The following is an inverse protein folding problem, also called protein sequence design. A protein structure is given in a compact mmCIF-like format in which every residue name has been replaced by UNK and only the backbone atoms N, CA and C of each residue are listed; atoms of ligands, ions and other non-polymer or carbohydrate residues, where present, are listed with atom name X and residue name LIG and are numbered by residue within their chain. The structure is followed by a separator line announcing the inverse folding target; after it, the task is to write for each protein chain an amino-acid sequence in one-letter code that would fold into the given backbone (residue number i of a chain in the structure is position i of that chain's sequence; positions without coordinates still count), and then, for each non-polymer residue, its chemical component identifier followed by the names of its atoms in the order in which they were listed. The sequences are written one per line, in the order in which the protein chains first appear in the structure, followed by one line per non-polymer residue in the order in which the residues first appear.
data_IF_035017414975
#
_entry.id   IF_035017414975
#
_cell.length_a   1.000
_cell.length_b   1.000
_cell.length_c   1.000
_cell.angle_alpha   90.00
_cell.angle_beta   90.00
_cell.angle_gamma   90.00
#
_symmetry.space_group_name_H-M   'P 1'
#
loop_
_entity.id
_entity.type
_entity.pdbx_description
1 polymer ?
#
# COMPACT_ATOMS: atom_id res chain seq x y z
N UNK A 1 9.90 -52.20 46.29
CA UNK A 1 10.90 -52.62 44.57
C UNK A 1 12.69 -52.88 45.77
N UNK A 2 13.40 -53.31 44.87
CA UNK A 2 14.47 -53.23 45.01
C UNK A 2 15.17 -53.43 43.88
N UNK A 3 15.68 -52.33 43.19
CA UNK A 3 16.38 -52.13 42.14
C UNK A 3 17.56 -52.78 41.57
N UNK A 4 17.64 -53.23 40.73
CA UNK A 4 19.54 -53.75 40.15
C UNK A 4 20.57 -52.89 40.68
N UNK A 5 21.74 -53.36 39.98
CA UNK A 5 23.44 -52.70 40.27
C UNK A 5 22.90 -51.53 39.41
N UNK A 6 22.38 -51.60 37.89
CA UNK A 6 22.03 -50.41 36.81
C UNK A 6 21.14 -49.39 37.64
N UNK A 7 20.03 -50.18 38.71
CA UNK A 7 18.91 -48.96 39.38
C UNK A 7 18.00 -48.75 37.87
N UNK A 8 18.24 -49.61 37.12
CA UNK A 8 17.20 -49.00 35.88
C UNK A 8 15.87 -49.77 36.13
N UNK A 9 14.55 -49.17 35.85
CA UNK A 9 13.28 -49.86 35.68
C UNK A 9 12.66 -49.91 34.51
N UNK A 10 12.00 -51.54 33.80
CA UNK A 10 12.29 -51.85 32.72
C UNK A 10 10.79 -52.77 32.83
N UNK A 11 10.29 -53.20 31.87
CA UNK A 11 8.76 -54.25 31.55
C UNK A 11 7.69 -53.99 32.52
N UNK A 12 7.44 -52.53 32.64
CA UNK A 12 6.29 -51.73 33.43
C UNK A 12 5.08 -51.69 32.57
N UNK A 13 3.87 -51.49 32.24
CA UNK A 13 2.94 -51.95 31.53
C UNK A 13 2.33 -50.94 31.89
N UNK A 14 2.30 -50.47 32.86
CA UNK A 14 1.34 -49.19 33.39
C UNK A 14 1.98 -48.62 35.02
N UNK A 15 2.49 -47.23 34.66
CA UNK A 15 3.12 -46.55 35.80
C UNK A 15 2.50 -45.43 35.89
N UNK A 16 1.82 -44.94 37.28
CA UNK A 16 0.69 -43.92 37.40
C UNK A 16 1.30 -43.30 38.93
N UNK A 17 1.97 -41.65 38.25
CA UNK A 17 2.50 -41.12 39.48
C UNK A 17 0.93 -39.79 39.35
N UNK A 18 1.06 -39.59 40.85
CA UNK A 18 -0.27 -38.87 40.93
C UNK A 18 1.04 -37.62 41.72
N UNK A 19 1.85 -37.58 41.35
CA UNK A 19 2.16 -36.37 41.88
C UNK A 19 3.78 -36.20 40.57
N UNK A 20 4.88 -35.27 40.69
CA UNK A 20 5.65 -34.43 39.50
C UNK A 20 6.58 -36.14 39.29
N UNK A 21 6.97 -36.32 38.28
CA UNK A 21 7.81 -37.19 37.41
C UNK A 21 9.03 -35.74 37.28
N UNK A 22 10.20 -36.15 38.13
CA UNK A 22 11.60 -35.06 37.82
C UNK A 22 12.34 -36.15 37.06
N UNK A 23 12.78 -35.48 35.76
CA UNK A 23 14.23 -36.16 35.10
C UNK A 23 15.50 -36.05 35.55
N UNK A 24 16.24 -36.56 36.01
CA UNK A 24 17.75 -36.54 37.33
C UNK A 24 18.19 -35.33 36.42
N UNK A 25 18.96 -34.27 37.76
CA UNK A 25 19.80 -33.15 38.07
C UNK A 25 20.99 -33.55 37.35
N UNK A 26 21.74 -34.76 37.46
CA UNK A 26 22.91 -35.01 37.05
C UNK A 26 23.51 -36.04 36.14
N UNK A 27 22.81 -35.69 35.00
CA UNK A 27 22.89 -36.27 33.80
C UNK A 27 23.32 -34.93 32.84
N UNK A 28 24.46 -34.73 32.30
CA UNK A 28 24.99 -33.61 31.04
C UNK A 28 23.10 -33.03 30.05
N UNK A 29 22.46 -34.12 29.80
CA UNK A 29 21.95 -34.21 28.94
C UNK A 29 20.66 -34.90 29.53
N UNK A 30 18.88 -34.75 30.69
CA UNK A 30 18.08 -36.17 31.02
C UNK A 30 17.24 -35.67 29.84
N UNK A 31 17.08 -36.93 28.92
CA UNK A 31 15.45 -36.84 28.17
C UNK A 31 14.37 -37.63 29.11
N UNK A 32 13.19 -36.76 28.28
CA UNK A 32 11.96 -37.55 28.94
C UNK A 32 11.30 -37.76 27.46
N UNK A 33 11.16 -39.08 26.96
CA UNK A 33 10.48 -39.38 25.99
C UNK A 33 9.41 -39.70 25.91
N UNK A 34 7.86 -38.99 25.56
CA UNK A 34 6.99 -39.12 25.50
C UNK A 34 6.29 -39.29 23.95
N UNK A 35 5.53 -40.79 24.03
CA UNK A 35 4.27 -41.02 22.06
C UNK A 35 3.54 -39.91 22.41
N UNK A 36 2.74 -39.41 23.83
CA UNK A 36 1.53 -38.49 23.62
C UNK A 36 1.61 -37.28 25.11
N UNK A 37 1.63 -36.18 25.51
CA UNK A 37 1.63 -35.46 26.58
C UNK A 37 0.17 -34.89 26.38
N UNK A 38 -0.56 -35.18 27.45
CA UNK A 38 -2.09 -34.29 27.40
C UNK A 38 -1.53 -33.56 28.18
N UNK A 39 -1.78 -32.34 28.50
CA UNK A 39 -1.93 -31.50 29.57
C UNK A 39 -2.73 -30.18 29.04
N UNK A 40 -3.49 -29.60 30.05
CA UNK A 40 -4.60 -27.92 29.66
C UNK A 40 -3.17 -26.92 29.19
N UNK A 41 -2.21 -26.86 30.35
CA UNK A 41 -1.06 -25.89 29.70
C UNK A 41 0.05 -26.98 29.67
N UNK A 42 1.02 -26.53 28.41
CA UNK A 42 2.52 -27.07 28.47
C UNK A 42 3.51 -26.24 28.78
N UNK A 43 4.53 -25.69 30.33
CA UNK A 43 5.30 -24.89 30.36
C UNK A 43 6.16 -25.78 30.30
N UNK A 44 7.10 -25.11 28.71
CA UNK A 44 8.67 -25.74 28.24
C UNK A 44 9.22 -24.43 28.23
N UNK A 45 10.47 -24.21 28.87
CA UNK A 45 11.30 -23.32 28.81
C UNK A 45 12.55 -23.37 28.54
N UNK A 46 12.66 -23.99 27.41
CA UNK A 46 14.11 -24.55 26.48
C UNK A 46 14.94 -23.48 26.00
N UNK A 47 16.28 -23.65 26.29
CA UNK A 47 17.15 -23.07 25.16
C UNK A 47 16.76 -22.72 24.02
N UNK A 48 16.06 -24.09 23.41
CA UNK A 48 16.02 -24.50 21.76
C UNK A 48 14.43 -25.46 21.70
N UNK A 49 13.44 -25.10 21.03
CA UNK A 49 12.19 -25.60 21.06
C UNK A 49 12.20 -25.79 19.35
N UNK A 50 12.20 -27.03 19.19
CA UNK A 50 12.17 -27.87 17.68
C UNK A 50 10.90 -28.49 17.36
N UNK A 51 10.40 -28.08 16.61
CA UNK A 51 9.29 -28.91 15.83
C UNK A 51 9.10 -30.27 14.47
N UNK A 52 9.23 -31.43 14.19
CA UNK A 52 9.74 -32.08 13.57
C UNK A 52 11.31 -31.76 13.31
N UNK A 53 12.13 -31.45 14.48
CA UNK A 53 13.51 -31.41 13.89
C UNK A 53 14.21 -30.09 13.42
N UNK A 54 12.85 -28.85 13.44
CA UNK A 54 12.78 -27.60 12.62
C UNK A 54 12.58 -26.65 13.99
N UNK A 55 13.80 -26.34 14.30
CA UNK A 55 14.11 -25.07 15.40
C UNK A 55 13.34 -23.95 15.12
N UNK A 56 12.32 -23.49 16.18
CA UNK A 56 11.42 -22.64 16.02
C UNK A 56 12.43 -21.28 16.36
N UNK A 57 13.28 -20.16 15.48
CA UNK A 57 13.66 -18.79 15.70
C UNK A 57 13.00 -17.67 16.89
N UNK A 58 11.44 -18.19 16.49
CA UNK A 58 10.95 -16.88 16.83
C UNK A 58 9.94 -16.76 18.48
N UNK A 59 10.27 -15.76 19.15
CA UNK A 59 10.19 -15.79 20.41
C UNK A 59 8.04 -16.19 20.60
N UNK A 60 8.01 -16.48 21.52
CA UNK A 60 5.99 -16.35 21.89
C UNK A 60 5.02 -15.21 21.33
N UNK A 61 6.02 -14.00 21.97
CA UNK A 61 4.95 -12.46 21.70
C UNK A 61 5.07 -12.62 19.94
N UNK A 62 6.25 -12.93 19.09
CA UNK A 62 6.06 -13.11 17.45
C UNK A 62 5.32 -13.98 17.17
N UNK A 63 5.64 -15.22 17.78
CA UNK A 63 4.05 -16.07 17.41
C UNK A 63 2.82 -15.96 17.48
N UNK A 64 2.83 -15.22 18.63
CA UNK A 64 1.33 -14.61 19.19
C UNK A 64 0.50 -13.53 17.91
N UNK A 65 1.82 -12.85 17.03
CA UNK A 65 1.06 -12.13 16.24
C UNK A 65 0.31 -12.55 14.91
N UNK A 66 0.64 -13.40 15.15
CA UNK A 66 -0.76 -14.97 14.02
C UNK A 66 -1.69 -15.43 14.91
N UNK A 67 -1.97 -15.24 15.85
CA UNK A 67 -2.80 -15.72 16.51
C UNK A 67 -4.77 -15.35 16.10
N UNK A 68 -5.44 -15.44 15.59
CA UNK A 68 -6.59 -15.01 15.13
C UNK A 68 -6.71 -14.17 14.12
N UNK A 69 -5.29 -14.29 13.18
CA UNK A 69 -5.22 -13.65 11.78
C UNK A 69 -6.38 -14.33 10.83
N UNK A 70 -7.31 -13.06 10.53
CA UNK A 70 -8.50 -13.86 9.27
C UNK A 70 -7.55 -13.36 7.67
N UNK A 71 -7.16 -14.60 7.25
CA UNK A 71 -6.26 -14.09 5.48
C UNK A 71 -7.25 -13.61 4.95
N UNK A 72 -6.57 -12.22 4.25
CA UNK A 72 -7.16 -11.40 3.26
C UNK A 72 -7.59 -10.33 4.12
N UNK A 73 -7.57 -10.51 5.66
CA UNK A 73 -8.49 -8.94 5.82
C UNK A 73 -7.07 -8.32 7.13
N UNK A 74 -6.47 -7.02 6.86
CA UNK A 74 -5.85 -6.99 8.03
C UNK A 74 -6.26 -6.76 9.60
N UNK A 75 -5.56 -6.89 10.02
CA UNK A 75 -6.20 -7.04 11.55
C UNK A 75 -5.01 -5.96 12.47
N UNK A 76 -5.55 -5.19 13.00
CA UNK A 76 -4.59 -4.26 14.24
C UNK A 76 -3.52 -5.09 14.92
N UNK A 77 -2.41 -4.92 14.85
CA UNK A 77 -1.14 -5.32 16.10
C UNK A 77 -1.54 -6.99 15.40
N UNK A 78 -1.79 -7.03 14.40
CA UNK A 78 -1.64 -8.60 14.00
C UNK A 78 -0.17 -8.53 12.68
N UNK A 79 -0.28 -9.77 12.22
CA UNK A 79 0.63 -10.02 10.49
C UNK A 79 -0.49 -10.19 10.19
N UNK A 80 0.10 -9.42 8.82
CA UNK A 80 -0.80 -9.70 7.51
C UNK A 80 -0.12 -10.73 6.93
N UNK A 81 -1.95 -11.30 6.22
CA UNK A 81 -1.66 -12.98 5.23
C UNK A 81 -2.67 -12.76 4.25
N UNK A 82 -1.79 -12.93 3.03
CA UNK A 82 -2.70 -13.17 1.90
C UNK A 82 -4.11 -13.74 1.86
N UNK A 83 -5.03 -13.55 1.34
CA UNK A 83 -6.60 -14.08 0.82
C UNK A 83 -5.84 -15.35 0.17
N UNK A 84 -7.01 -16.39 -0.21
CA UNK A 84 -6.78 -17.28 -1.02
C UNK A 84 -6.75 -17.05 -2.67
N UNK A 85 -7.02 -15.41 -2.82
CA UNK A 85 -6.94 -15.01 -3.79
C UNK A 85 -5.68 -14.01 -4.08
N UNK A 86 -5.00 -13.80 -3.37
CA UNK A 86 -3.80 -12.61 -3.04
C UNK A 86 -4.02 -11.60 -2.70
N UNK A 87 -5.60 -11.68 -2.31
CA UNK A 87 -6.61 -9.52 -1.95
C UNK A 87 -6.27 -9.77 -0.61
N UNK A 88 -6.21 -8.14 -0.16
CA UNK A 88 -5.53 -7.83 1.28
C UNK A 88 -7.13 -7.08 1.20
N UNK A 89 -7.61 -6.76 2.13
CA UNK A 89 -8.58 -5.51 2.58
C UNK A 89 -8.26 -4.75 3.91
N UNK A 90 -8.92 -3.89 4.70
CA UNK A 90 -8.29 -3.09 6.31
C UNK A 90 -7.65 -2.32 6.25
N UNK A 91 -6.72 -2.14 5.07
CA UNK A 91 -5.73 -1.02 5.39
C UNK A 91 -6.02 0.07 4.99
N UNK A 92 -5.96 0.84 6.74
CA UNK A 92 -6.24 2.48 6.62
C UNK A 92 -5.30 3.56 5.71
N UNK A 93 -4.09 3.25 6.03
CA UNK A 93 -2.77 3.81 5.32
C UNK A 93 -1.80 2.96 4.97
N UNK A 94 -1.73 3.02 3.64
CA UNK A 94 -0.06 2.56 2.67
C UNK A 94 0.60 3.54 2.39
N UNK A 95 2.26 3.77 2.98
CA UNK A 95 2.93 4.47 3.04
C UNK A 95 3.89 3.72 2.05
N UNK A 96 4.12 3.52 0.65
CA UNK A 96 4.57 2.72 0.45
C UNK A 96 5.88 3.87 -1.20
N UNK A 97 7.48 3.57 -0.83
CA UNK A 97 8.09 4.42 -2.03
C UNK A 97 7.39 3.87 -3.31
N UNK A 98 6.81 2.90 -4.18
CA UNK A 98 6.25 2.66 -5.28
C UNK A 98 4.71 1.79 -5.45
N UNK A 99 3.89 2.10 -6.41
CA UNK A 99 2.88 0.88 -6.43
C UNK A 99 3.03 0.43 -7.50
N UNK A 100 3.20 -0.84 -8.19
CA UNK A 100 3.03 -1.23 -9.24
C UNK A 100 1.80 -2.20 -9.69
N UNK A 101 0.99 -2.07 -10.58
CA UNK A 101 -0.27 -2.84 -10.56
C UNK A 101 -0.14 -3.10 -12.18
N UNK A 102 -0.47 -4.67 -12.32
CA UNK A 102 -0.90 -4.78 -13.83
C UNK A 102 -2.62 -4.60 -14.43
N UNK A 103 -2.80 -4.00 -13.35
CA UNK A 103 -4.60 -3.93 -13.93
C UNK A 103 -4.12 -2.20 -13.28
N UNK A 104 -6.04 -1.83 -13.46
CA UNK A 104 -7.09 -0.61 -12.73
C UNK A 104 -5.94 -0.31 -11.36
N UNK A 105 -5.97 0.98 -11.39
CA UNK A 105 -5.57 1.41 -9.29
C UNK A 105 -7.30 2.24 -9.76
N UNK A 106 -8.02 1.99 -8.54
CA UNK A 106 -9.11 2.64 -8.72
C UNK A 106 -9.15 4.05 -7.52
N UNK A 107 -9.17 5.04 -7.32
CA UNK A 107 -8.98 5.87 -6.41
C UNK A 107 -10.49 6.72 -6.20
N UNK A 108 -10.87 6.65 -5.23
CA UNK A 108 -12.33 7.10 -4.61
C UNK A 108 -12.04 8.79 -4.13
N UNK A 109 -11.03 9.04 -3.83
CA UNK A 109 -10.63 10.05 -3.61
C UNK A 109 -9.85 10.97 -4.40
N UNK A 110 -8.97 11.81 -3.81
CA UNK A 110 -8.10 12.50 -5.10
C UNK A 110 -7.08 11.98 -5.05
N UNK A 111 -6.25 11.94 -6.48
CA UNK A 111 -4.71 11.70 -6.72
C UNK A 111 -3.42 13.15 -6.67
N UNK A 112 -3.54 13.29 -5.56
CA UNK A 112 -2.37 14.56 -4.96
C UNK A 112 -1.03 14.16 -6.00
N UNK A 113 -0.35 14.63 -6.85
CA UNK A 113 1.15 14.40 -7.66
C UNK A 113 1.06 14.53 -9.25
N UNK A 114 2.04 14.03 -9.59
CA UNK A 114 2.21 14.69 -11.51
C UNK A 114 2.11 13.38 -11.66
N UNK A 115 1.30 13.52 -12.56
CA UNK A 115 1.14 12.14 -13.77
C UNK A 115 2.06 12.23 -14.87
N UNK A 116 3.17 11.77 -14.16
CA UNK A 116 4.37 11.47 -15.30
C UNK A 116 4.28 9.99 -15.58
N UNK A 117 4.37 9.33 -16.81
CA UNK A 117 5.89 9.39 -17.59
C UNK A 117 5.57 9.13 -18.71
N UNK A 118 5.78 10.12 -20.03
CA UNK A 118 5.41 9.52 -21.36
C UNK A 118 4.36 10.04 -22.30
N UNK A 119 3.82 10.24 -23.24
CA UNK A 119 2.37 10.12 -23.75
C UNK A 119 1.94 10.02 -23.33
N UNK A 120 0.72 9.90 -22.86
CA UNK A 120 -0.59 9.34 -22.31
C UNK A 120 -1.27 8.79 -23.31
N UNK A 121 -0.95 7.53 -23.85
CA UNK A 121 -1.43 6.94 -25.13
C UNK A 121 -3.05 6.22 -25.04
N UNK A 122 -2.75 5.65 -23.48
CA UNK A 122 -4.16 5.13 -22.91
C UNK A 122 -5.22 5.95 -22.55
N UNK A 123 -4.95 6.95 -22.40
CA UNK A 123 -6.11 8.40 -21.66
C UNK A 123 -6.46 8.39 -23.41
N UNK A 124 -7.60 7.51 -23.92
CA UNK A 124 -8.31 7.65 -25.01
C UNK A 124 -9.22 8.14 -24.87
N UNK A 125 -10.08 7.67 -23.79
CA UNK A 125 -11.23 7.98 -23.51
C UNK A 125 -11.20 8.93 -21.74
N UNK A 126 -11.71 9.74 -21.80
CA UNK A 126 -12.44 10.00 -20.26
C UNK A 126 -13.93 9.76 -20.29
N UNK A 127 -14.33 8.60 -19.08
CA UNK A 127 -16.43 8.63 -18.98
C UNK A 127 -16.53 10.13 -18.61
N UNK A 128 -17.48 10.65 -18.07
CA UNK A 128 -18.25 11.50 -17.77
C UNK A 128 -17.81 12.85 -16.30
N UNK A 129 -16.92 13.54 -17.22
CA UNK A 129 -16.19 14.82 -16.57
C UNK A 129 -16.81 15.52 -16.03
N UNK A 130 -17.24 15.41 -14.65
CA UNK A 130 -18.03 16.89 -13.87
C UNK A 130 -16.97 18.15 -14.29
N UNK A 131 -16.10 17.72 -13.82
CA UNK A 131 -15.23 18.96 -13.94
C UNK A 131 -13.62 18.80 -14.81
N UNK A 132 -13.40 19.66 -15.33
CA UNK A 132 -11.34 19.53 -16.09
C UNK A 132 -11.24 20.85 -15.66
N UNK A 133 -10.00 20.88 -14.27
CA UNK A 133 -9.00 22.34 -14.30
C UNK A 133 -8.20 22.17 -14.55
N UNK A 134 -7.77 23.33 -15.25
CA UNK A 134 -6.61 23.84 -15.47
C UNK A 134 -5.51 24.54 -14.59
N UNK A 135 -4.32 24.48 -13.77
CA UNK A 135 -4.06 25.72 -12.89
C UNK A 135 -4.82 26.42 -12.70
N UNK A 136 -6.23 26.02 -11.94
CA UNK A 136 -7.51 26.30 -11.44
C UNK A 136 -7.65 25.73 -10.32
N UNK A 137 -7.95 26.44 -8.76
CA UNK A 137 -8.87 25.83 -7.81
C UNK A 137 -10.23 24.93 -8.18
N UNK A 138 -10.79 24.01 -7.35
CA UNK A 138 -11.80 23.54 -7.88
C UNK A 138 -13.37 24.50 -8.32
N UNK A 139 -13.65 24.34 -9.03
CA UNK A 139 -15.13 25.45 -9.93
C UNK A 139 -16.31 24.40 -9.86
N UNK A 140 -17.41 24.65 -9.83
CA UNK A 140 -18.59 23.89 -10.44
C UNK A 140 -18.90 23.82 -12.13
N UNK A 141 -17.58 24.03 -12.72
CA UNK A 141 -17.65 24.06 -14.23
C UNK A 141 -16.82 22.70 -14.53
N UNK A 142 -17.59 22.35 -15.87
CA UNK A 142 -16.91 21.37 -17.03
C UNK A 142 -15.36 21.45 -17.78
N UNK A 143 -15.24 22.66 -17.64
CA UNK A 143 -13.84 23.25 -18.14
C UNK A 143 -13.53 24.11 -17.68
N UNK A 144 -12.51 24.63 -16.46
CA UNK A 144 -11.86 25.70 -16.24
C UNK A 144 -10.38 25.57 -16.48
N UNK A 145 -10.07 26.69 -17.56
CA UNK A 145 -8.71 27.12 -17.90
C UNK A 145 -7.97 28.36 -16.78
N UNK A 146 -7.20 28.14 -15.85
CA UNK A 146 -6.68 29.82 -15.51
C UNK A 146 -5.12 29.65 -15.87
N UNK A 147 -4.96 30.91 -16.90
CA UNK A 147 -3.49 31.02 -17.38
C UNK A 147 -2.37 31.68 -16.26
N UNK A 148 -1.27 31.53 -16.46
CA UNK A 148 -0.88 31.86 -15.63
C UNK A 148 -0.52 33.41 -15.80
N UNK A 149 -0.30 34.02 -14.82
CA UNK A 149 -0.47 35.61 -14.83
C UNK A 149 1.17 35.86 -15.39
N UNK A 150 2.22 35.29 -15.23
CA UNK A 150 3.37 35.35 -15.46
C UNK A 150 4.41 34.96 -16.59
N UNK A 151 4.02 33.72 -17.12
CA UNK A 151 4.09 33.53 -18.86
C UNK A 151 3.54 34.07 -19.39
N UNK A 152 3.52 34.51 -20.15
CA UNK A 152 2.86 34.79 -21.93
C UNK A 152 1.62 35.97 -21.42
N UNK A 153 2.57 37.02 -20.85
CA UNK A 153 1.65 38.47 -20.99
C UNK A 153 2.04 39.26 -22.80
N UNK A 154 1.04 39.33 -23.64
CA UNK A 154 0.86 40.49 -24.72
C UNK A 154 0.68 41.41 -24.38
N UNK A 155 1.42 42.12 -23.55
CA UNK A 155 0.40 43.56 -23.14
C UNK A 155 -0.43 43.12 -21.98
N UNK A 156 -1.61 43.24 -22.00
CA UNK A 156 -2.72 43.45 -20.81
C UNK A 156 -3.50 42.07 -20.77
N UNK A 157 -3.17 41.22 -21.30
CA UNK A 157 -3.99 39.95 -21.96
C UNK A 157 -3.05 38.58 -20.91
N UNK A 158 -3.64 37.51 -20.96
CA UNK A 158 -3.35 36.32 -20.08
C UNK A 158 -4.07 35.39 -21.72
N UNK A 159 -2.70 34.45 -21.95
CA UNK A 159 -3.29 33.29 -22.91
C UNK A 159 -4.17 32.34 -22.22
N UNK A 160 -5.63 31.89 -22.30
CA UNK A 160 -6.14 30.58 -21.48
C UNK A 160 -5.75 29.83 -22.50
N UNK A 161 -5.65 29.59 -23.95
CA UNK A 161 -5.77 27.97 -24.76
C UNK A 161 -4.48 28.41 -25.81
N UNK A 162 -3.91 27.42 -26.24
CA UNK A 162 -3.55 27.62 -27.20
C UNK A 162 -3.26 26.43 -28.14
N UNK A 163 -3.47 26.47 -29.54
CA UNK A 163 -3.82 25.34 -30.28
C UNK A 163 -2.40 25.52 -31.42
N UNK A 164 -1.40 24.63 -31.65
CA UNK A 164 -0.69 24.43 -32.86
C UNK A 164 -0.49 23.84 -33.44
N UNK A 165 0.28 23.66 -34.92
CA UNK A 165 0.31 22.43 -35.49
C UNK A 165 1.85 21.74 -35.35
N UNK A 166 1.56 20.26 -35.55
CA UNK A 166 2.74 19.72 -35.08
C UNK A 166 3.96 19.93 -36.22
N UNK A 167 4.25 21.39 -37.28
CA UNK A 167 5.26 21.13 -38.05
C UNK A 167 6.09 22.24 -37.63
N UNK A 168 7.29 22.50 -38.18
CA UNK A 168 8.49 23.65 -37.77
C UNK A 168 8.39 24.61 -37.29
N UNK A 169 6.98 25.28 -37.99
CA UNK A 169 6.50 26.97 -38.33
C UNK A 169 5.05 27.30 -37.93
N UNK A 170 4.11 26.38 -37.21
CA UNK A 170 2.87 26.00 -37.56
C UNK A 170 2.39 27.36 -37.22
N UNK A 171 1.03 27.44 -37.96
CA UNK A 171 -0.07 28.64 -37.49
C UNK A 171 -0.51 28.52 -35.71
N UNK A 172 -0.17 29.25 -35.11
CA UNK A 172 -0.49 29.22 -33.69
C UNK A 172 -2.20 29.95 -33.67
N UNK A 173 -3.33 29.13 -33.15
CA UNK A 173 -4.26 30.01 -32.45
C UNK A 173 -4.42 29.90 -31.51
N UNK A 174 -4.83 30.86 -30.75
CA UNK A 174 -4.88 31.04 -28.81
C UNK A 174 -6.62 31.93 -28.89
N UNK A 175 -6.54 31.97 -27.57
CA UNK A 175 -7.56 32.39 -26.52
C UNK A 175 -6.94 32.95 -25.38
N UNK A 176 -7.08 34.64 -25.47
CA UNK A 176 -6.53 35.16 -24.73
C UNK A 176 -7.83 35.91 -24.04
N UNK A 177 -7.41 36.34 -22.39
CA UNK A 177 -8.59 37.71 -21.63
C UNK A 177 -7.71 38.29 -21.08
N UNK A 178 -8.40 39.77 -21.35
CA UNK A 178 -7.58 40.54 -20.24
C UNK A 178 -7.58 40.11 -18.84
N UNK A 179 -6.10 40.53 -18.19
CA UNK A 179 -5.75 40.35 -17.40
C UNK A 179 -5.85 40.88 -16.07
N UNK A 180 -6.55 42.08 -16.92
CA UNK A 180 -7.30 43.53 -15.57
C UNK A 180 -8.17 42.75 -14.74
N UNK A 181 -8.54 43.69 -13.25
CA UNK A 181 -9.77 43.57 -12.47
C UNK A 181 -10.94 44.03 -13.27
N UNK A 182 -11.85 43.02 -12.62
CA UNK A 182 -13.13 42.57 -13.51
C UNK A 182 -14.05 44.58 -12.75
N UNK A 183 -13.04 45.24 -12.17
CA UNK A 183 -13.59 46.55 -11.92
C UNK A 183 -13.16 47.68 -12.70
N UNK A 184 -12.55 47.68 -13.63
CA UNK A 184 -12.57 48.80 -14.90
C UNK A 184 -13.22 48.04 -16.11
N UNK A 185 -13.22 49.34 -17.23
CA UNK A 185 -14.66 48.89 -18.66
C UNK A 185 -13.26 48.22 -19.55
N UNK A 186 -12.02 47.68 -19.01
CA UNK A 186 -11.86 46.74 -20.14
C UNK A 186 -11.74 45.52 -20.37
N UNK A 187 -12.70 44.68 -19.45
CA UNK A 187 -12.84 43.15 -20.01
C UNK A 187 -13.22 43.20 -21.53
N UNK A 188 -12.46 42.56 -21.74
CA UNK A 188 -11.76 41.77 -23.30
C UNK A 188 -11.44 40.36 -23.38
N UNK A 189 -11.80 39.99 -24.40
CA UNK A 189 -10.98 38.30 -24.81
C UNK A 189 -10.96 38.90 -26.25
N UNK A 190 -9.47 38.28 -26.47
CA UNK A 190 -9.12 38.16 -28.22
C UNK A 190 -9.44 36.21 -28.11
N UNK A 191 -9.72 36.18 -29.43
CA UNK A 191 -9.72 34.80 -30.11
C UNK A 191 -9.32 34.96 -31.73
N UNK A 192 -7.85 34.64 -32.07
CA UNK A 192 -7.61 34.41 -33.34
C UNK A 192 -6.13 33.79 -33.44
N UNK A 193 -5.60 34.09 -34.74
CA UNK A 193 -4.15 33.50 -35.07
C UNK A 193 -3.50 34.28 -34.63
N UNK A 194 -2.15 33.80 -33.90
CA UNK A 194 -0.84 35.04 -33.64
C UNK A 194 0.29 35.12 -34.31
N UNK A 195 -0.08 34.26 -35.70
CA UNK A 195 0.92 34.26 -36.97
C UNK A 195 1.15 35.38 -38.04
N UNK A 196 2.18 36.27 -38.14
CA UNK A 196 1.54 37.35 -39.16
C UNK A 196 1.62 37.26 -40.45
N UNK A 197 1.18 35.80 -40.61
CA UNK A 197 0.64 35.78 -41.89
C UNK A 197 -0.56 34.92 -42.03
N UNK A 198 -1.58 35.71 -41.84
CA UNK A 198 -2.92 35.73 -42.14
C UNK A 198 -3.86 35.65 -43.27
N UNK A 199 -3.68 34.78 -43.98
CA UNK A 199 -3.95 34.65 -45.21
C UNK A 199 -5.82 35.59 -45.86
#
# INVERSE_FOLDING_TARGET
MVLNSTKDFSGIRNLTCSGTITGSTGVSTPSLSFSTITATTLNINPTTLQLRGITITSSAAELNVLAGVSAGTATNSKALVLGSTGNISGINTLSAASVSTSGSITASGSINGFLAYGNQTAITTVEPLTQLGINNTATTEYLNIKGSGLDYLDGSYTRMVRFIGSNATPVEFQIEVANGTNATGSNATWIGNKTNNDL
#
